data_IF_500979727440
#
_entry.id   IF_500979727440
#
_cell.length_a   1.000
_cell.length_b   1.000
_cell.length_c   1.000
_cell.angle_alpha   90.00
_cell.angle_beta   90.00
_cell.angle_gamma   90.00
#
_symmetry.space_group_name_H-M   'P 1'
#
loop_
_entity.id
_entity.type
_entity.pdbx_description
1 polymer ?
#
# COMPACT_ATOMS: atom_id res chain seq x y z
N UNK A 1 9.95 21.93 -1.32
CA UNK A 1 9.06 21.24 -2.44
C UNK A 1 8.02 20.41 -2.38
N UNK A 2 6.89 20.24 -2.52
CA UNK A 2 5.81 18.71 -1.82
C UNK A 2 5.97 18.41 -3.22
N UNK A 3 6.68 16.32 -2.78
CA UNK A 3 5.93 15.67 -2.91
C UNK A 3 5.17 14.82 -2.91
N UNK A 4 4.08 14.48 -4.47
CA UNK A 4 2.68 14.26 -3.62
C UNK A 4 2.98 12.45 -3.67
N UNK A 5 2.66 11.40 -2.91
CA UNK A 5 1.98 9.81 -3.02
C UNK A 5 0.37 9.42 -3.52
N UNK A 6 0.45 8.71 -4.23
CA UNK A 6 -0.44 8.34 -4.94
C UNK A 6 -0.57 6.67 -4.62
N UNK A 7 -1.40 6.20 -3.62
CA UNK A 7 -1.37 4.22 -3.46
C UNK A 7 -3.05 4.24 -3.99
N UNK A 8 -3.08 3.33 -4.71
CA UNK A 8 -3.95 3.17 -5.88
C UNK A 8 -3.68 1.62 -4.81
N UNK A 9 -5.00 1.10 -3.99
CA UNK A 9 -5.34 0.11 -3.21
C UNK A 9 -6.46 -0.85 -4.06
N UNK A 10 -5.71 -2.21 -5.24
CA UNK A 10 -6.78 -3.01 -5.53
C UNK A 10 -6.91 -4.37 -4.79
N UNK A 11 -8.34 -4.33 -4.71
CA UNK A 11 -9.04 -5.73 -4.02
C UNK A 11 -8.66 -7.04 -5.03
N UNK A 12 -8.32 -7.76 -3.98
CA UNK A 12 -7.97 -9.23 -5.00
C UNK A 12 -8.92 -10.51 -3.78
N UNK A 13 -9.14 -11.65 -4.94
CA UNK A 13 -9.54 -12.61 -4.22
C UNK A 13 -8.50 -13.29 -2.96
N UNK A 14 -7.16 -12.78 -3.24
CA UNK A 14 -5.94 -13.10 -2.43
C UNK A 14 -5.47 -11.93 -1.55
N UNK A 15 -6.18 -11.31 -1.12
CA UNK A 15 -5.93 -9.97 -0.36
C UNK A 15 -5.86 -8.67 -1.15
N UNK A 16 -4.80 -7.69 -0.67
CA UNK A 16 -4.95 -6.21 -1.61
C UNK A 16 -3.46 -6.56 -2.22
N UNK A 17 -3.61 -5.81 -3.26
CA UNK A 17 -1.93 -5.24 -3.76
C UNK A 17 -2.02 -3.77 -4.06
N UNK A 18 -0.99 -2.89 -4.03
CA UNK A 18 -0.84 -1.65 -3.97
C UNK A 18 -0.13 -1.43 -5.04
N UNK A 19 -0.62 -0.22 -5.98
CA UNK A 19 0.12 0.00 -6.76
C UNK A 19 0.22 1.65 -6.92
N UNK A 20 1.71 1.76 -6.24
CA UNK A 20 1.77 3.38 -5.54
C UNK A 20 2.46 3.99 -7.01
N UNK A 21 2.39 5.19 -6.76
CA UNK A 21 3.09 6.51 -7.46
C UNK A 21 3.73 7.77 -6.79
N UNK A 22 4.47 7.90 -6.95
CA UNK A 22 4.97 9.52 -6.41
C UNK A 22 5.61 10.40 -8.08
N UNK A 23 4.40 11.49 -6.92
CA UNK A 23 4.65 12.82 -8.04
C UNK A 23 5.16 13.64 -7.62
N UNK A 24 6.24 14.03 -8.66
CA UNK A 24 6.87 15.13 -8.15
C UNK A 24 6.87 16.24 -9.24
N UNK A 25 7.12 17.52 -8.80
CA UNK A 25 7.02 18.58 -9.54
C UNK A 25 8.07 18.81 -10.72
N UNK A 26 7.52 19.45 -11.76
CA UNK A 26 8.77 18.82 -13.04
C UNK A 26 9.27 20.32 -13.04
N UNK A 27 9.26 20.99 -12.31
CA UNK A 27 10.34 22.26 -12.00
C UNK A 27 11.35 21.86 -10.92
N UNK A 28 11.45 20.42 -11.09
CA UNK A 28 12.76 19.29 -9.71
C UNK A 28 12.16 19.43 -8.89
N UNK A 29 12.88 18.82 -8.00
CA UNK A 29 12.43 17.95 -6.44
C UNK A 29 13.86 17.98 -5.68
N UNK A 30 13.61 18.29 -4.62
CA UNK A 30 14.60 17.82 -3.84
C UNK A 30 15.19 16.03 -2.90
N UNK A 31 16.31 15.60 -3.02
CA UNK A 31 16.47 14.58 -2.62
C UNK A 31 16.30 14.01 -1.54
N UNK A 32 15.98 15.32 -0.52
CA UNK A 32 15.25 14.76 0.82
C UNK A 32 13.83 14.47 0.57
N UNK A 33 13.21 15.05 -0.36
CA UNK A 33 11.77 14.80 -0.06
C UNK A 33 11.18 13.74 -0.84
N UNK A 34 11.79 13.12 -2.05
CA UNK A 34 11.96 11.80 -2.75
C UNK A 34 12.74 10.52 -1.74
N UNK A 35 13.60 10.74 -0.66
CA UNK A 35 13.95 10.18 0.13
C UNK A 35 12.40 9.40 1.32
N UNK A 36 11.99 10.51 2.00
CA UNK A 36 11.08 10.25 2.36
C UNK A 36 9.48 9.85 2.16
N UNK A 37 9.48 10.04 0.80
CA UNK A 37 8.14 9.92 -0.34
C UNK A 37 8.32 8.38 -0.93
N UNK A 38 9.73 7.83 -0.44
CA UNK A 38 10.03 6.44 -1.33
C UNK A 38 10.09 5.53 -0.02
N UNK A 39 10.57 6.17 1.73
CA UNK A 39 10.23 5.49 2.35
C UNK A 39 8.96 5.06 2.99
N UNK A 40 7.89 6.44 2.79
CA UNK A 40 6.64 6.04 3.02
C UNK A 40 5.96 5.32 2.31
N UNK A 41 6.62 4.94 0.79
CA UNK A 41 5.64 3.66 -0.41
C UNK A 41 6.11 2.48 0.44
N UNK A 42 7.50 2.55 0.83
CA UNK A 42 7.75 1.20 1.38
C UNK A 42 6.88 0.41 2.60
N UNK A 43 6.77 1.59 3.46
CA UNK A 43 5.97 1.23 4.66
C UNK A 43 4.73 0.99 4.70
N UNK A 44 4.23 1.78 2.96
CA UNK A 44 2.54 1.34 2.85
C UNK A 44 2.93 -0.05 2.05
N UNK A 45 3.70 -0.47 1.39
CA UNK A 45 3.88 -2.11 0.40
C UNK A 45 4.28 -3.18 1.79
N UNK A 46 5.02 -2.57 2.92
CA UNK A 46 4.82 -3.77 3.69
C UNK A 46 3.67 -3.94 4.80
N UNK A 47 3.36 -2.95 4.87
CA UNK A 47 1.68 -3.11 5.67
C UNK A 47 0.76 -3.92 4.83
N UNK A 48 1.19 -3.87 3.27
CA UNK A 48 -0.15 -4.54 2.66
C UNK A 48 0.32 -5.92 2.93
N UNK A 49 1.76 -6.30 3.10
CA UNK A 49 1.88 -7.78 2.98
C UNK A 49 1.69 -8.03 4.10
N UNK A 50 1.86 -7.65 5.94
CA UNK A 50 1.21 -7.89 6.84
C UNK A 50 -0.01 -8.35 6.58
N UNK A 51 -1.09 -7.33 6.05
CA UNK A 51 -2.36 -7.07 5.98
C UNK A 51 -2.87 -8.73 5.22
N UNK A 52 -2.20 -8.42 3.93
CA UNK A 52 -2.58 -9.92 2.96
C UNK A 52 -1.57 -11.50 4.43
N UNK A 53 -0.95 -11.34 4.71
CA UNK A 53 -0.79 -12.45 5.53
C UNK A 53 -1.64 -12.69 7.03
N UNK A 54 -2.19 -11.58 7.21
CA UNK A 54 -3.20 -11.65 7.97
C UNK A 54 -4.58 -12.62 7.59
N UNK A 55 -5.00 -11.53 6.27
CA UNK A 55 -6.09 -12.45 5.23
C UNK A 55 -6.28 -14.06 5.28
N UNK A 56 -4.91 -14.42 4.87
CA UNK A 56 -4.83 -15.57 4.32
C UNK A 56 -4.44 -16.56 5.83
N UNK A 57 -4.21 -16.50 7.79
CA UNK A 57 -4.80 -16.74 8.39
C UNK A 57 -6.39 -16.78 8.82
N UNK A 58 -7.29 -15.92 8.69
CA UNK A 58 -8.37 -15.73 8.45
C UNK A 58 -8.86 -16.63 7.11
N UNK A 59 -8.52 -17.00 6.31
CA UNK A 59 -9.50 -18.08 5.69
C UNK A 59 -8.72 -19.43 5.72
N UNK A 60 -7.40 -19.58 6.73
CA UNK A 60 -7.55 -21.24 6.79
C UNK A 60 -8.13 -21.08 8.71
N UNK A 61 -9.42 -20.53 8.89
CA UNK A 61 -10.05 -20.61 10.55
C UNK A 61 -11.43 -21.02 9.45
N UNK A 62 -11.73 -22.59 9.62
CA UNK A 62 -13.11 -23.15 9.03
C UNK A 62 -14.00 -22.28 9.71
N UNK A 63 -14.80 -21.32 9.36
CA UNK A 63 -16.49 -20.95 9.52
C UNK A 63 -16.53 -19.41 9.52
N UNK A 64 -15.72 -18.51 9.41
CA UNK A 64 -16.32 -17.02 9.98
C UNK A 64 -16.70 -16.21 8.28
N UNK A 65 -17.77 -16.82 7.27
CA UNK A 65 -18.54 -16.01 6.41
C UNK A 65 -18.56 -14.19 6.91
N UNK A 66 -17.45 -13.04 6.66
CA UNK A 66 -18.07 -11.67 6.84
C UNK A 66 -17.17 -11.41 5.87
N UNK A 67 -17.88 -11.15 4.71
CA UNK A 67 -18.36 -9.71 4.08
C UNK A 67 -19.18 -8.67 4.83
N UNK A 68 -18.72 -7.56 5.01
CA UNK A 68 -19.83 -6.70 5.63
C UNK A 68 -20.32 -5.68 4.10
N UNK A 69 -21.29 -5.68 4.24
CA UNK A 69 -21.28 -4.93 3.21
C UNK A 69 -21.56 -3.07 3.69
#
# INVERSE_FOLDING_TARGET
MSVTIIIKVIHTEKGLVLDPEIQAPANGHCQHEMVFATATVAAALDAAKDLNAKFSKLENKPGEKKHVH
#
